data_IF_506927004840
#
_entry.id   IF_506927004840
#
_cell.length_a   1.000
_cell.length_b   1.000
_cell.length_c   1.000
_cell.angle_alpha   90.00
_cell.angle_beta   90.00
_cell.angle_gamma   90.00
#
_symmetry.space_group_name_H-M   'P 1'
#
loop_
_entity.id
_entity.type
_entity.pdbx_description
1 polymer ?
#
# COMPACT_ATOMS: atom_id res chain seq x y z
N UNK A 1 -3.66 -17.34 9.10
CA UNK A 1 -3.44 -16.76 8.28
C UNK A 1 -1.98 -16.29 7.84
N UNK A 2 -1.53 -16.53 6.42
CA UNK A 2 0.08 -15.13 6.62
C UNK A 2 0.10 -13.94 5.25
N UNK A 3 0.25 -13.27 6.03
CA UNK A 3 0.24 -12.02 4.49
C UNK A 3 1.54 -11.30 4.41
N UNK A 4 1.99 -11.24 3.31
CA UNK A 4 3.22 -10.35 2.41
C UNK A 4 3.10 -9.13 2.50
N UNK A 5 3.52 -8.29 2.41
CA UNK A 5 3.52 -6.74 2.27
C UNK A 5 4.67 -6.32 1.58
N UNK A 6 4.30 -6.07 0.64
CA UNK A 6 5.56 -5.91 -0.64
C UNK A 6 5.59 -3.81 -0.37
N UNK A 7 6.02 -3.43 -0.35
CA UNK A 7 6.35 -1.86 -0.04
C UNK A 7 7.71 -0.65 0.24
N UNK A 8 7.72 -0.18 0.67
CA UNK A 8 8.45 0.99 1.10
C UNK A 8 8.55 1.21 2.50
N UNK A 9 9.48 2.52 2.67
CA UNK A 9 9.03 3.46 4.23
C UNK A 9 7.50 3.76 4.48
N UNK A 10 6.44 3.87 3.85
CA UNK A 10 5.00 3.76 4.06
C UNK A 10 4.70 2.61 4.50
N UNK A 11 4.65 1.46 4.53
CA UNK A 11 4.74 0.02 4.77
C UNK A 11 5.79 -0.19 6.11
N UNK A 12 6.78 0.27 5.87
CA UNK A 12 7.67 -0.08 7.21
C UNK A 12 7.19 0.71 8.51
N UNK A 13 7.01 1.95 8.29
CA UNK A 13 7.09 3.02 9.43
C UNK A 13 6.33 2.74 10.60
N UNK A 14 6.49 2.91 11.43
CA UNK A 14 5.88 2.80 13.15
C UNK A 14 5.54 0.98 13.32
N UNK A 15 6.36 0.15 12.54
CA UNK A 15 6.34 -1.14 13.15
C UNK A 15 4.81 -1.57 12.30
N UNK A 16 4.22 -0.92 10.92
CA UNK A 16 2.71 -1.00 10.69
C UNK A 16 2.87 -2.62 10.57
N UNK A 17 3.48 -3.73 9.90
CA UNK A 17 3.59 -4.85 9.63
C UNK A 17 3.26 -5.73 11.62
N UNK A 18 3.78 -5.45 12.22
CA UNK A 18 3.60 -5.41 13.55
C UNK A 18 1.97 -5.04 13.76
N UNK A 19 1.40 -4.40 13.82
CA UNK A 19 0.41 -3.76 14.15
C UNK A 19 -0.94 -4.45 13.16
N UNK A 20 -0.44 -4.75 12.21
CA UNK A 20 -1.41 -5.48 11.41
C UNK A 20 -1.36 -7.09 11.50
N UNK A 21 -0.34 -7.36 11.97
CA UNK A 21 -0.70 -8.75 12.67
C UNK A 21 -1.50 -8.99 13.96
N UNK A 22 -1.06 -8.12 15.47
CA UNK A 22 -1.93 -7.98 16.15
C UNK A 22 -3.49 -7.78 15.40
N UNK A 23 -3.45 -6.85 14.93
CA UNK A 23 -5.28 -6.59 14.74
C UNK A 23 -5.88 -8.00 14.13
N UNK A 24 -4.80 -8.88 12.91
CA UNK A 24 -5.46 -9.63 12.30
C UNK A 24 -5.25 -11.31 13.21
N UNK A 25 -4.57 -11.09 13.73
CA UNK A 25 -3.99 -12.25 14.61
C UNK A 25 -2.99 -13.54 13.53
N UNK A 26 -2.88 -12.75 12.28
CA UNK A 26 -1.55 -13.38 11.42
C UNK A 26 -0.34 -13.16 11.70
N UNK A 27 0.13 -13.99 10.68
CA UNK A 27 1.59 -13.56 10.47
C UNK A 27 1.97 -12.48 9.03
N UNK A 28 2.42 -11.13 9.73
CA UNK A 28 2.79 -10.57 8.35
C UNK A 28 4.69 -10.38 8.16
N UNK A 29 4.75 -10.75 7.20
CA UNK A 29 5.97 -10.49 6.28
C UNK A 29 5.84 -9.49 5.84
N UNK A 30 6.88 -8.55 5.75
CA UNK A 30 6.92 -7.68 5.01
C UNK A 30 8.50 -7.20 4.45
N UNK A 31 8.50 -7.11 2.86
CA UNK A 31 9.47 -6.66 2.56
C UNK A 31 9.37 -5.30 2.06
N UNK A 32 10.36 -4.66 2.10
CA UNK A 32 10.43 -2.86 2.31
C UNK A 32 12.00 -2.12 1.75
N UNK A 33 12.32 -1.42 0.96
CA UNK A 33 13.24 -0.60 0.99
C UNK A 33 12.54 0.52 0.65
N UNK A 34 13.37 2.01 1.39
CA UNK A 34 13.09 2.89 1.22
C UNK A 34 13.00 3.49 -0.44
N UNK A 35 11.97 4.20 -0.37
CA UNK A 35 11.14 4.76 -2.17
C UNK A 35 11.21 3.51 -2.84
N UNK A 36 10.74 2.59 -2.68
CA UNK A 36 11.17 1.04 -3.50
C UNK A 36 9.55 1.59 -4.45
N UNK A 37 9.58 0.99 -5.42
CA UNK A 37 8.15 0.92 -5.92
C UNK A 37 7.85 -0.27 -6.63
N UNK A 38 6.80 -0.86 -6.46
CA UNK A 38 6.25 -2.13 -6.98
C UNK A 38 7.08 -2.69 -8.54
N UNK A 39 7.19 -1.87 -9.14
CA UNK A 39 8.13 -2.28 -10.44
C UNK A 39 9.49 -2.50 -9.94
N UNK A 40 10.20 -2.33 -8.79
CA UNK A 40 11.04 -3.05 -8.39
C UNK A 40 11.22 -4.49 -7.85
N UNK A 41 9.87 -4.58 -7.08
CA UNK A 41 9.41 -5.70 -6.50
C UNK A 41 9.51 -6.95 -7.21
N UNK A 42 9.19 -6.57 -8.46
CA UNK A 42 8.59 -7.27 -10.01
C UNK A 42 10.39 -7.80 -10.93
N UNK A 43 11.31 -6.88 -10.42
CA UNK A 43 12.68 -7.09 -10.89
C UNK A 43 13.60 -7.72 -10.10
N UNK A 44 14.04 -9.18 -10.47
CA UNK A 44 14.95 -10.18 -9.76
C UNK A 44 16.00 -9.73 -9.99
N UNK A 45 16.66 -8.94 -10.87
CA UNK A 45 17.88 -8.46 -11.06
C UNK A 45 18.44 -7.82 -9.69
N UNK A 46 16.98 -6.91 -8.83
CA UNK A 46 17.40 -6.08 -7.58
C UNK A 46 17.03 -7.30 -6.68
N UNK A 47 17.84 -6.79 -5.67
CA UNK A 47 18.25 -7.64 -3.67
C UNK A 47 16.41 -7.56 -3.52
N UNK A 48 15.91 -6.49 -3.16
CA UNK A 48 14.51 -6.71 -2.92
C UNK A 48 13.66 -7.14 -3.90
N UNK A 49 13.64 -7.12 -5.55
CA UNK A 49 12.75 -8.12 -6.58
C UNK A 49 12.88 -9.54 -6.30
N UNK A 50 14.52 -9.91 -6.56
CA UNK A 50 14.91 -11.38 -5.90
C UNK A 50 14.17 -12.21 -4.86
N UNK A 51 13.93 -11.09 -3.66
CA UNK A 51 13.66 -12.04 -2.44
C UNK A 51 12.17 -11.76 -2.71
N UNK A 52 11.35 -10.75 -3.27
CA UNK A 52 9.86 -10.57 -3.10
C UNK A 52 9.54 -11.57 -4.28
N UNK A 53 10.30 -11.99 -5.44
CA UNK A 53 9.49 -13.17 -6.52
C UNK A 53 10.04 -14.66 -5.88
N UNK A 54 11.11 -14.58 -4.96
CA UNK A 54 11.50 -15.99 -4.53
C UNK A 54 10.21 -16.50 -3.07
N UNK A 55 9.56 -15.40 -2.67
CA UNK A 55 8.45 -15.89 -1.67
C UNK A 55 6.74 -15.80 -2.48
N UNK A 56 7.12 -15.23 -3.14
CA UNK A 56 6.00 -14.97 -4.42
C UNK A 56 5.93 -17.04 -4.85
N UNK A 57 6.97 -17.13 -5.73
CA UNK A 57 7.64 -18.20 -5.73
C UNK A 57 7.09 -19.63 -5.00
N UNK A 58 7.61 -19.61 -3.75
CA UNK A 58 7.86 -20.95 -3.10
C UNK A 58 7.33 -20.63 -1.54
N UNK A 59 6.28 -19.75 -1.27
CA UNK A 59 5.91 -19.65 0.23
C UNK A 59 4.46 -19.33 -0.03
N UNK A 60 3.44 -19.82 0.87
CA UNK A 60 2.29 -19.62 0.82
C UNK A 60 1.73 -18.34 1.37
N UNK A 61 0.93 -17.59 1.07
CA UNK A 61 0.65 -16.72 1.59
C UNK A 61 -1.22 -16.40 1.41
N UNK A 62 -2.05 -15.96 2.74
CA UNK A 62 -3.30 -15.57 2.04
C UNK A 62 -3.43 -14.83 1.29
N UNK A 63 -3.13 -13.46 2.33
CA UNK A 63 -3.08 -11.95 0.76
C UNK A 63 -1.58 -11.65 1.27
N UNK A 64 -1.62 -10.70 -0.21
CA UNK A 64 -0.53 -10.46 -0.64
C UNK A 64 -0.92 -8.34 -0.92
N UNK A 65 -0.13 -7.67 0.37
CA UNK A 65 -0.25 -6.46 0.04
C UNK A 65 0.42 -5.34 -0.36
N UNK A 66 0.05 -4.51 -1.55
CA UNK A 66 0.87 -3.93 -2.75
C UNK A 66 1.11 -2.19 -2.27
N UNK A 67 1.72 -1.71 -1.92
CA UNK A 67 1.49 -0.24 -1.51
C UNK A 67 2.86 0.23 -2.88
N UNK A 68 2.18 1.03 -3.63
CA UNK A 68 3.62 2.15 -4.57
C UNK A 68 4.12 3.15 -3.68
N UNK A 69 5.27 3.05 -4.67
CA UNK A 69 6.04 5.05 -3.82
C UNK A 69 4.85 6.21 -4.02
N UNK A 70 4.87 6.95 -2.37
CA UNK A 70 3.86 7.66 -2.53
C UNK A 70 3.00 8.28 -3.25
N UNK A 71 3.87 8.84 -4.53
CA UNK A 71 3.14 10.05 -5.74
C UNK A 71 3.24 9.15 -7.00
N UNK A 72 3.75 7.68 -7.05
CA UNK A 72 4.10 6.82 -8.46
C UNK A 72 3.11 6.58 -9.38
N UNK A 73 1.77 6.37 -8.25
CA UNK A 73 0.86 6.38 -9.45
C UNK A 73 -0.26 7.55 -10.30
N UNK A 74 0.71 9.00 -9.83
CA UNK A 74 0.94 10.04 -10.62
C UNK A 74 1.82 10.80 -11.16
N UNK A 75 2.84 10.30 -10.99
CA UNK A 75 4.23 10.31 -11.57
C UNK A 75 4.84 9.46 -12.93
N UNK A 76 4.53 8.11 -12.42
CA UNK A 76 4.90 7.31 -13.45
C UNK A 76 3.56 6.13 -13.70
N UNK A 77 2.20 6.66 -13.97
CA UNK A 77 1.58 6.03 -14.22
C UNK A 77 1.39 4.37 -14.73
N UNK A 78 2.36 4.63 -16.01
CA UNK A 78 2.09 3.43 -16.83
C UNK A 78 2.83 1.92 -16.20
N UNK A 79 3.60 2.28 -15.52
CA UNK A 79 4.47 1.30 -14.17
C UNK A 79 3.89 0.95 -13.11
N UNK A 80 2.89 1.71 -12.98
CA UNK A 80 2.09 1.71 -11.59
C UNK A 80 1.23 0.47 -12.51
N UNK A 81 0.81 1.01 -13.23
CA UNK A 81 -0.71 -0.14 -13.56
C UNK A 81 -0.04 -1.74 -13.97
N UNK A 82 0.84 -1.35 -14.80
CA UNK A 82 1.34 -2.46 -15.53
C UNK A 82 2.49 -3.60 -14.09
N UNK A 83 2.79 -2.58 -13.29
CA UNK A 83 3.33 -3.58 -12.15
C UNK A 83 1.96 -4.02 -11.14
N UNK A 84 1.32 -3.30 -10.47
CA UNK A 84 -0.50 -3.79 -10.04
C UNK A 84 -0.19 -5.23 -10.99
N UNK A 85 -1.02 -4.79 -12.30
CA UNK A 85 -1.26 -6.14 -13.29
C UNK A 85 -0.77 -7.02 -13.16
N UNK A 86 0.57 -7.22 -13.13
CA UNK A 86 1.69 -8.22 -13.01
C UNK A 86 2.28 -9.23 -11.52
N UNK A 87 2.12 -8.33 -10.67
CA UNK A 87 1.55 -8.91 -9.30
C UNK A 87 0.62 -9.44 -8.98
N UNK A 88 -0.71 -8.70 -9.33
CA UNK A 88 -1.63 -9.14 -9.08
C UNK A 88 -1.93 -10.50 -9.02
N UNK A 89 -1.42 -11.12 -10.57
CA UNK A 89 -1.55 -12.17 -11.72
C UNK A 89 -1.12 -13.35 -10.62
N UNK A 90 0.48 -13.35 -10.39
CA UNK A 90 1.28 -13.78 -9.90
C UNK A 90 0.85 -13.86 -8.56
N UNK A 91 0.39 -13.59 -7.73
CA UNK A 91 -0.41 -13.57 -6.22
C UNK A 91 -1.23 -14.19 -6.43
N UNK A 92 -2.35 -14.49 -7.54
CA UNK A 92 -3.32 -15.15 -7.81
C UNK A 92 -3.32 -16.55 -8.16
N UNK A 93 -2.21 -16.52 -8.90
CA UNK A 93 -1.80 -18.21 -9.62
C UNK A 93 -1.43 -18.81 -8.56
N UNK A 94 -1.03 -18.19 -7.40
CA UNK A 94 -0.51 -18.88 -6.26
C UNK A 94 -1.36 -18.86 -5.16
N UNK A 95 -3.17 -18.71 -5.50
CA UNK A 95 -4.07 -19.22 -4.54
C UNK A 95 -4.24 -17.80 -3.44
N UNK A 96 -3.24 -16.78 -3.68
CA UNK A 96 -3.40 -15.45 -3.13
C UNK A 96 -4.38 -14.45 -2.99
N UNK A 97 -4.92 -13.81 -2.33
CA UNK A 97 -5.49 -12.36 -2.36
C UNK A 97 -4.58 -11.17 -2.72
N UNK A 98 -4.70 -10.72 -3.66
CA UNK A 98 -4.02 -8.96 -3.44
C UNK A 98 -4.74 -8.24 -2.83
N UNK A 99 -4.55 -7.50 -2.11
CA UNK A 99 -4.60 -6.12 -1.34
C UNK A 99 -3.91 -4.74 -2.23
N UNK A 100 -4.53 -4.12 -2.43
CA UNK A 100 -3.52 -2.53 -2.49
C UNK A 100 -3.99 -1.66 -1.94
N UNK A 101 -2.85 -1.20 -1.21
CA UNK A 101 -2.74 -0.51 -0.01
C UNK A 101 -2.53 1.34 -0.58
N UNK A 102 -3.66 1.97 -0.69
CA UNK A 102 -3.87 3.24 -1.08
C UNK A 102 -3.16 4.07 -0.15
N UNK A 103 -1.80 5.06 -1.17
CA UNK A 103 -1.34 5.88 -0.46
C UNK A 103 -2.11 7.19 -0.50
N UNK A 104 -1.33 8.49 0.06
CA UNK A 104 -2.69 9.66 0.62
C UNK A 104 -1.33 10.48 -0.42
N UNK A 105 -2.19 11.84 -0.42
CA UNK A 105 -1.43 12.94 -0.69
C UNK A 105 -0.86 13.14 0.39
N UNK A 106 0.28 14.27 0.20
CA UNK A 106 1.10 14.95 0.87
C UNK A 106 0.39 15.89 1.96
N UNK A 107 1.17 16.26 3.13
CA UNK A 107 0.00 17.35 4.09
C UNK A 107 -0.54 18.25 3.64
N UNK A 108 -1.33 18.53 3.80
CA UNK A 108 -1.96 20.13 3.25
C UNK A 108 -0.92 20.98 4.16
N UNK A 109 -0.73 22.20 3.06
CA UNK A 109 -0.29 23.36 3.57
C UNK A 109 1.65 22.94 3.53
N UNK A 110 1.99 21.39 3.56
CA UNK A 110 3.02 21.00 4.03
C UNK A 110 3.92 21.57 3.06
N UNK A 111 5.62 21.60 3.33
CA UNK A 111 6.78 22.05 2.46
C UNK A 111 6.94 21.40 1.25
N UNK A 112 6.83 19.65 1.51
CA UNK A 112 6.95 18.92 0.56
C UNK A 112 5.83 19.20 -0.64
N UNK A 113 4.35 18.78 -0.34
CA UNK A 113 3.40 19.73 -1.71
C UNK A 113 3.69 20.86 -1.80
N UNK A 114 3.94 22.15 -1.35
CA UNK A 114 4.17 23.15 -1.73
C UNK A 114 5.91 23.45 -3.02
N UNK A 115 6.61 22.85 -2.32
CA UNK A 115 7.86 22.36 -3.37
C UNK A 115 7.60 21.82 -4.14
N UNK A 116 6.56 20.50 -4.41
CA UNK A 116 6.03 20.15 -5.87
C UNK A 116 5.15 21.27 -6.84
N UNK A 117 4.79 22.34 -6.50
CA UNK A 117 3.73 23.21 -6.79
C UNK A 117 2.53 22.30 -7.05
N UNK A 118 2.09 21.51 -6.52
CA UNK A 118 0.90 20.32 -6.68
C UNK A 118 -0.17 20.84 -5.43
N UNK A 119 -1.65 20.86 -5.73
CA UNK A 119 -2.86 21.23 -5.16
C UNK A 119 -2.57 19.39 -4.26
N UNK A 120 -3.58 19.94 -2.80
CA UNK A 120 -3.71 18.85 -1.80
C UNK A 120 -4.74 17.80 -2.38
N UNK A 121 -6.06 18.87 -2.84
CA UNK A 121 -7.13 17.81 -3.07
C UNK A 121 -7.37 17.20 -4.60
N UNK A 122 -6.37 17.92 -5.72
CA UNK A 122 -5.82 17.26 -6.47
C UNK A 122 -5.26 16.04 -6.41
N UNK A 123 -3.90 16.06 -5.63
CA UNK A 123 -2.84 14.97 -5.41
C UNK A 123 -4.00 13.82 -4.81
N UNK A 124 -4.99 13.85 -3.90
CA UNK A 124 -5.58 13.34 -3.11
C UNK A 124 -6.49 12.58 -4.50
N UNK A 125 -7.00 12.92 -5.08
CA UNK A 125 -8.37 12.64 -6.02
C UNK A 125 -7.48 11.35 -7.07
N UNK A 126 -6.75 12.21 -7.67
CA UNK A 126 -5.43 11.75 -8.68
C UNK A 126 -5.13 9.82 -7.93
N UNK A 127 -4.93 10.32 -6.72
CA UNK A 127 -4.16 9.02 -6.05
C UNK A 127 -5.52 7.91 -6.12
N UNK A 128 -6.56 8.79 -5.43
CA UNK A 128 -7.40 7.76 -5.43
C UNK A 128 -8.12 6.99 -6.80
N UNK A 129 -8.02 7.88 -7.51
CA UNK A 129 -8.85 7.61 -8.99
C UNK A 129 -7.60 6.41 -9.46
N UNK A 130 -6.52 6.33 -9.67
CA UNK A 130 -5.50 5.61 -9.84
C UNK A 130 -5.64 4.17 -9.10
N UNK A 131 -5.30 4.03 -8.17
CA UNK A 131 -5.83 3.01 -6.71
C UNK A 131 -7.16 2.16 -6.55
N UNK A 132 -8.35 3.15 -7.46
CA UNK A 132 -9.88 2.73 -7.18
C UNK A 132 -9.55 1.87 -8.39
N UNK A 133 -8.99 2.52 -10.04
CA UNK A 133 -9.24 1.78 -11.23
C UNK A 133 -8.27 0.32 -10.81
N UNK A 134 -6.68 0.90 -10.65
CA UNK A 134 -6.12 -0.60 -10.44
C UNK A 134 -6.73 -1.89 -9.75
N UNK A 135 -7.40 -1.36 -8.78
CA UNK A 135 -8.13 -2.44 -8.22
C UNK A 135 -9.33 -3.51 -9.03
N UNK A 136 -10.03 -2.65 -9.18
CA UNK A 136 -11.40 -3.17 -10.22
C UNK A 136 -10.72 -3.89 -11.26
N UNK A 137 -9.53 -3.34 -12.31
CA UNK A 137 -8.96 -3.78 -13.26
C UNK A 137 -8.62 -5.50 -13.17
N UNK A 138 -7.65 -4.91 -11.47
CA UNK A 138 -7.24 -6.50 -11.51
C UNK A 138 -7.97 -7.44 -10.38
N UNK A 139 -8.91 -7.19 -9.69
CA UNK A 139 -9.80 -8.11 -9.03
C UNK A 139 -9.46 -7.56 -7.50
N UNK A 140 -9.04 -6.24 -6.91
CA UNK A 140 -8.25 -6.65 -6.04
C UNK A 140 -8.97 -6.38 -4.56
N UNK A 141 -8.40 -6.51 -3.89
CA UNK A 141 -9.37 -5.74 -2.72
C UNK A 141 -8.34 -4.33 -2.34
N UNK A 142 -9.49 -3.32 -2.02
CA UNK A 142 -8.45 -1.57 -1.34
C UNK A 142 -8.80 -1.85 -0.63
N UNK A 143 -7.73 -1.79 0.02
CA UNK A 143 -7.57 -0.60 1.54
C UNK A 143 -7.15 0.52 1.24
N UNK A 144 -8.41 1.41 1.12
CA UNK A 144 -8.52 2.85 0.99
C UNK A 144 -7.61 3.34 2.28
N UNK A 145 -6.70 3.85 2.52
CA UNK A 145 -5.68 4.26 3.31
C UNK A 145 -5.91 5.89 2.80
N UNK A 146 -5.74 6.12 1.70
CA UNK A 146 -5.38 7.29 1.11
C UNK A 146 -7.02 7.92 1.51
N UNK A 147 -8.15 7.44 1.31
CA UNK A 147 -9.38 8.09 1.52
C UNK A 147 -9.79 8.86 3.43
N UNK A 148 -9.11 7.59 3.74
CA UNK A 148 -9.01 7.83 5.59
C UNK A 148 -8.44 8.76 5.72
N UNK A 149 -7.27 8.94 5.04
CA UNK A 149 -5.85 10.46 5.44
C UNK A 149 -6.77 11.47 4.66
N UNK A 150 -7.53 11.44 3.94
CA UNK A 150 -8.26 13.09 3.08
C UNK A 150 -9.02 13.12 4.21
N UNK A 151 -9.74 12.09 5.12
CA UNK A 151 -10.90 12.44 5.55
C UNK A 151 -10.46 12.67 7.04
N UNK A 152 -9.41 12.04 7.43
CA UNK A 152 -9.18 12.69 9.02
C UNK A 152 -8.11 13.73 9.27
N UNK A 153 -6.71 14.01 8.36
CA UNK A 153 -5.62 14.13 8.42
C UNK A 153 -5.80 15.88 9.07
N UNK A 154 -7.50 16.56 8.81
CA UNK A 154 -7.41 17.99 8.76
C UNK A 154 -7.25 18.04 10.52
N UNK A 155 -8.04 17.04 11.23
CA UNK A 155 -8.38 17.26 12.73
C UNK A 155 -7.44 16.03 13.67
N UNK A 156 -6.94 15.18 13.06
CA UNK A 156 -6.50 14.01 13.62
C UNK A 156 -4.62 13.76 13.78
N UNK A 157 -3.90 15.04 13.11
CA UNK A 157 -2.70 15.08 12.39
C UNK A 157 -1.88 13.54 12.17
N UNK A 158 -1.73 12.79 11.46
CA UNK A 158 -1.30 11.40 10.91
C UNK A 158 -0.29 11.61 10.59
N UNK A 159 0.47 12.76 10.07
CA UNK A 159 2.10 13.35 9.66
C UNK A 159 3.02 13.07 10.15
N UNK A 160 4.32 12.53 10.01
CA UNK A 160 5.03 12.56 10.50
C UNK A 160 5.76 14.44 10.21
N UNK A 161 6.88 14.59 10.86
CA UNK A 161 7.65 16.18 10.26
C UNK A 161 7.67 16.37 9.14
N UNK A 162 7.63 15.18 8.08
CA UNK A 162 8.45 15.50 6.83
C UNK A 162 6.96 16.13 5.76
N UNK A 163 5.63 15.70 6.75
CA UNK A 163 4.70 15.76 5.76
C UNK A 163 4.21 14.75 4.57
N UNK A 164 4.60 13.70 4.90
CA UNK A 164 5.27 12.43 3.66
C UNK A 164 4.51 11.34 4.41
N UNK A 165 5.15 10.79 5.61
CA UNK A 165 5.48 9.83 6.17
C UNK A 165 4.15 9.43 7.36
N UNK A 166 3.71 8.55 7.75
CA UNK A 166 2.66 8.54 8.71
C UNK A 166 3.82 8.53 9.82
N UNK A 167 3.19 9.14 11.61
CA UNK A 167 3.30 9.20 12.56
C UNK A 167 2.44 7.93 12.62
N UNK A 168 2.44 7.55 14.15
CA UNK A 168 2.20 6.73 15.16
C UNK A 168 0.46 5.95 14.58
N UNK A 169 -0.04 7.50 14.70
CA UNK A 169 -1.22 7.45 14.50
C UNK A 169 -2.06 6.92 13.50
N UNK A 170 -1.12 7.72 12.18
CA UNK A 170 -1.23 7.44 10.68
C UNK A 170 -0.83 6.08 10.45
N UNK A 171 0.09 5.37 10.85
CA UNK A 171 0.56 3.83 10.91
C UNK A 171 -0.70 3.52 11.23
N UNK A 172 -1.33 3.51 12.64
CA UNK A 172 -2.16 2.26 13.11
C UNK A 172 -3.84 2.42 12.19
N UNK A 173 -3.84 3.87 11.62
CA UNK A 173 -5.01 4.10 11.09
C UNK A 173 -4.79 2.91 9.92
N UNK A 174 -3.71 2.89 8.94
CA UNK A 174 -3.22 1.78 7.61
C UNK A 174 -3.94 0.71 8.29
N UNK A 175 -2.96 0.40 9.15
CA UNK A 175 -2.80 -1.01 9.60
C UNK A 175 -4.67 -2.09 10.11
N UNK A 176 -5.76 -0.62 10.51
CA UNK A 176 -6.85 -1.09 10.67
C UNK A 176 -7.23 -0.49 9.28
N UNK A 177 -7.50 -0.26 8.28
CA UNK A 177 -7.57 -0.48 7.05
C UNK A 177 -7.49 -0.97 6.24
N UNK A 178 -6.60 -1.56 6.23
CA UNK A 178 -6.21 -3.21 5.67
C UNK A 178 -6.57 -4.09 6.45
N UNK A 179 -6.87 -4.43 7.57
CA UNK A 179 -7.40 -5.32 8.45
C UNK A 179 -8.94 -5.52 7.99
N UNK A 180 -9.24 -4.12 8.30
CA UNK A 180 -11.16 -4.00 7.76
C UNK A 180 -10.75 -4.76 6.12
N UNK A 181 -10.29 -4.55 5.17
CA UNK A 181 -10.21 -5.00 3.98
C UNK A 181 -10.67 -6.84 3.76
N UNK A 182 -9.54 -7.07 4.58
CA UNK A 182 -9.68 -8.68 4.83
C UNK A 182 -10.72 -9.24 5.53
N UNK A 183 -11.40 -8.55 6.41
CA UNK A 183 -12.02 -8.73 7.20
C UNK A 183 -13.42 -8.49 6.97
N UNK A 184 -14.27 -7.55 5.38
CA UNK A 184 -14.83 -7.44 5.13
C UNK A 184 -15.14 -8.64 3.56
N UNK A 185 -13.66 -9.35 3.29
CA UNK A 185 -13.65 -9.62 2.37
C UNK A 185 -14.08 -11.27 3.20
N UNK A 186 -13.89 -11.49 4.29
CA UNK A 186 -13.65 -12.97 4.67
C UNK A 186 -15.88 -13.09 5.09
N UNK A 187 -16.31 -11.95 5.53
CA UNK A 187 -17.70 -11.80 5.79
C UNK A 187 -18.71 -11.96 4.48
N UNK A 188 -17.80 -11.75 3.55
CA UNK A 188 -18.64 -12.26 2.00
C UNK A 188 -18.33 -13.45 1.52
N UNK A 189 -18.18 -14.20 2.04
CA UNK A 189 -18.07 -15.50 1.81
C UNK A 189 -18.46 -16.61 2.81
N UNK A 190 -18.97 -16.11 3.73
CA UNK A 190 -20.21 -17.04 4.69
C UNK A 190 -21.96 -16.79 4.50
#
# INVERSE_FOLDING_TARGET
MRILMLGNSLTSANNLPRKLAELTGGEVVSHTRGAARLSEHRNPDTKLGERTQAALAHEKWDYVVLQEMSHGPITAPKSFFSSVENLCRQIREQGAVPILYATWAYQKNGAKLRAKGWDYDEMARKLSEAYHKAARENGALLADVGRRFYELSQTQGLYADDGIHPNERGSRLAAKTIAAAIQERKENLL
#
